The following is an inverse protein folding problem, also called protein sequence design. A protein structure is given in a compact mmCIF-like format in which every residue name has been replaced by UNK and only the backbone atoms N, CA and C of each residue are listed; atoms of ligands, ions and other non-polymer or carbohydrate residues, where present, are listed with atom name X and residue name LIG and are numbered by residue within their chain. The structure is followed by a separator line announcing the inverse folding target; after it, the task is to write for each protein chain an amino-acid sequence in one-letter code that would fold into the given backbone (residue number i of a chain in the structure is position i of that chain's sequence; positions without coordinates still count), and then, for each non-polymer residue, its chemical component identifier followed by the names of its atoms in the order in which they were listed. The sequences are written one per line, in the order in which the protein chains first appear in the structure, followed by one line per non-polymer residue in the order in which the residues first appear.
data_IF_199193457790
#
_entry.id   IF_199193457790
#
_cell.length_a   1.000
_cell.length_b   1.000
_cell.length_c   1.000
_cell.angle_alpha   90.00
_cell.angle_beta   90.00
_cell.angle_gamma   90.00
#
_symmetry.space_group_name_H-M   'P 1'
#
loop_
_entity.id
_entity.type
_entity.pdbx_description
1 polymer ?
#
# COMPACT_ATOMS: atom_id res chain seq x y z
N UNK A 1 -18.93 -17.50 5.11
CA UNK A 1 -17.12 -17.31 5.57
C UNK A 1 -16.85 -17.98 6.19
N UNK A 2 -17.74 -17.26 8.05
CA UNK A 2 -17.07 -17.65 9.44
C UNK A 2 -16.20 -18.92 9.40
N UNK A 3 -17.22 -20.26 8.75
CA UNK A 3 -16.78 -21.54 9.22
C UNK A 3 -15.49 -21.75 8.31
N UNK A 4 -15.75 -21.21 7.41
CA UNK A 4 -14.34 -21.86 6.67
C UNK A 4 -12.68 -21.32 7.26
N UNK A 5 -13.26 -19.89 7.68
CA UNK A 5 -11.82 -19.32 8.69
C UNK A 5 -11.62 -19.76 9.80
N UNK A 6 -12.77 -20.36 10.40
CA UNK A 6 -12.60 -21.14 11.76
C UNK A 6 -11.84 -22.13 11.67
N UNK A 7 -12.47 -22.94 10.60
CA UNK A 7 -11.51 -24.63 9.96
C UNK A 7 -10.12 -24.21 9.81
N UNK A 8 -9.93 -23.38 8.76
CA UNK A 8 -8.32 -22.81 8.16
C UNK A 8 -8.02 -22.90 9.50
N UNK A 9 -7.96 -21.68 10.68
CA UNK A 9 -7.25 -21.62 11.84
C UNK A 9 -6.64 -22.36 12.60
N UNK A 10 -8.07 -23.54 12.55
CA UNK A 10 -8.08 -24.75 13.22
C UNK A 10 -7.05 -25.24 13.00
N UNK A 11 -7.43 -25.65 11.45
CA UNK A 11 -6.41 -26.78 11.33
C UNK A 11 -4.71 -26.66 10.77
N UNK A 12 -4.18 -25.15 10.29
CA UNK A 12 -3.07 -24.77 10.10
C UNK A 12 -2.74 -23.34 10.11
N UNK A 13 -3.66 -23.04 11.60
CA UNK A 13 -3.41 -21.55 11.79
C UNK A 13 -2.89 -20.28 11.48
N UNK A 14 -2.28 -19.34 11.42
CA UNK A 14 -2.88 -17.53 11.19
C UNK A 14 -2.30 -17.40 9.96
N UNK A 15 -1.23 -18.77 9.43
CA UNK A 15 -0.37 -18.10 8.22
C UNK A 15 -1.05 -19.21 6.80
N UNK A 16 -2.58 -19.61 7.10
CA UNK A 16 -3.62 -20.35 6.16
C UNK A 16 -4.65 -19.36 5.59
N UNK A 17 -4.45 -18.00 6.30
CA UNK A 17 -5.63 -17.28 5.82
C UNK A 17 -4.95 -16.05 5.20
N UNK A 18 -5.50 -15.41 4.55
CA UNK A 18 -4.87 -13.64 3.96
C UNK A 18 -5.87 -12.85 3.53
N UNK A 19 -5.45 -11.81 2.98
CA UNK A 19 -6.19 -10.57 2.52
C UNK A 19 -5.51 -10.50 1.55
N UNK A 20 -6.06 -9.33 0.36
CA UNK A 20 -5.52 -8.49 -0.71
C UNK A 20 -6.21 -7.44 -0.84
N UNK A 21 -5.29 -6.57 -0.10
CA UNK A 21 -6.07 -5.10 0.04
C UNK A 21 -5.90 -4.29 -1.48
N UNK A 22 -6.51 -2.82 -0.80
CA UNK A 22 -6.35 -2.08 -2.04
C UNK A 22 -5.80 -0.43 -1.71
N UNK A 23 -5.05 0.01 -2.01
CA UNK A 23 -5.05 1.88 -2.25
C UNK A 23 -5.66 2.65 -2.52
N UNK A 24 -7.02 1.70 -3.02
CA UNK A 24 -8.72 2.41 -3.07
C UNK A 24 -9.35 2.70 -1.81
N UNK A 25 -8.82 1.77 -0.83
CA UNK A 25 -9.53 1.76 0.53
C UNK A 25 -9.75 3.40 0.89
N UNK A 26 -10.56 3.64 1.63
CA UNK A 26 -10.78 4.93 2.63
C UNK A 26 -9.93 4.67 3.53
N UNK A 27 -9.06 5.34 4.41
CA UNK A 27 -7.89 5.07 5.45
C UNK A 27 -8.46 4.33 6.63
N UNK A 28 -9.64 4.47 6.88
CA UNK A 28 -10.52 3.81 7.99
C UNK A 28 -10.65 2.29 7.97
N UNK A 29 -10.87 2.23 6.82
CA UNK A 29 -10.94 0.55 6.13
C UNK A 29 -10.09 0.03 6.31
N UNK A 30 -8.71 0.58 5.48
CA UNK A 30 -7.35 -0.02 5.48
C UNK A 30 -6.82 -0.61 6.73
N UNK A 31 -7.11 0.31 7.70
CA UNK A 31 -6.75 0.86 9.57
C UNK A 31 -7.45 -0.92 10.24
N UNK A 32 -8.98 -0.57 9.80
CA UNK A 32 -9.78 -2.21 10.01
C UNK A 32 -9.41 -3.13 9.64
N UNK A 33 -8.93 -2.94 8.23
CA UNK A 33 -8.34 -4.24 7.95
C UNK A 33 -7.06 -4.56 8.56
N UNK A 34 -6.19 -3.97 8.87
CA UNK A 34 -5.36 -3.87 9.29
C UNK A 34 -5.19 -4.48 11.02
N UNK A 35 -6.02 -3.98 11.86
CA UNK A 35 -6.55 -4.26 13.07
C UNK A 35 -6.74 -5.93 12.92
N UNK A 36 -7.61 -6.43 12.25
CA UNK A 36 -8.67 -7.22 11.77
C UNK A 36 -7.70 -8.60 11.58
N UNK A 37 -6.31 -8.41 10.64
CA UNK A 37 -5.88 -9.35 10.20
C UNK A 37 -4.64 -9.57 11.25
N UNK A 38 -4.21 -8.06 12.02
CA UNK A 38 -2.81 -8.55 12.35
C UNK A 38 -3.00 -8.57 14.22
N UNK A 39 -4.30 -7.74 14.39
CA UNK A 39 -4.48 -8.20 15.69
C UNK A 39 -5.62 -9.06 16.07
N UNK A 40 -6.52 -9.26 15.11
CA UNK A 40 -7.51 -10.26 15.02
C UNK A 40 -7.26 -11.75 15.01
N UNK A 41 -6.94 -12.18 14.04
CA UNK A 41 -6.12 -13.12 13.45
C UNK A 41 -4.96 -13.70 13.62
N UNK A 42 -4.08 -12.42 14.11
CA UNK A 42 -2.33 -12.74 14.42
C UNK A 42 -1.86 -13.00 13.16
N UNK A 43 -2.48 -12.64 11.77
CA UNK A 43 -1.65 -12.95 10.67
C UNK A 43 -1.10 -11.79 9.78
N UNK A 44 0.15 -11.88 9.26
CA UNK A 44 0.82 -10.79 8.51
C UNK A 44 0.13 -10.73 6.93
N UNK A 45 -0.60 -12.11 6.57
CA UNK A 45 -1.02 -12.20 5.12
C UNK A 45 -1.96 -11.12 4.87
N UNK A 46 -1.62 -9.78 4.91
CA UNK A 46 -2.22 -8.61 4.05
C UNK A 46 -0.92 -8.06 3.48
N UNK A 47 -1.84 -7.81 1.88
CA UNK A 47 -0.89 -6.95 1.31
C UNK A 47 -1.65 -6.58 0.30
N UNK A 48 -1.63 -5.14 -0.25
CA UNK A 48 -2.43 -4.35 -1.37
C UNK A 48 -2.07 -4.59 -2.72
N UNK A 49 -2.91 -4.34 -3.25
CA UNK A 49 -2.73 -3.60 -4.88
C UNK A 49 -1.61 -2.77 -4.85
N UNK A 50 -1.05 -1.68 -4.17
CA UNK A 50 0.02 -1.32 -3.72
C UNK A 50 1.07 -1.80 -4.07
N UNK A 51 1.09 -2.98 -3.76
CA UNK A 51 2.13 -3.90 -3.93
C UNK A 51 3.10 -3.80 -5.84
N UNK A 52 2.18 -3.49 -6.39
CA UNK A 52 2.23 -3.85 -7.67
C UNK A 52 2.83 -2.40 -8.16
N UNK A 53 2.62 -1.19 -7.36
CA UNK A 53 3.00 0.27 -7.75
C UNK A 53 4.00 0.94 -7.38
N UNK A 54 3.54 0.76 -5.70
CA UNK A 54 4.82 1.90 -5.35
C UNK A 54 5.72 0.69 -4.05
N UNK A 55 5.32 -0.33 -4.01
CA UNK A 55 6.48 -0.79 -3.13
C UNK A 55 7.90 -0.43 -3.43
N UNK A 56 8.59 -0.37 -4.98
CA UNK A 56 9.89 0.12 -5.24
C UNK A 56 9.98 1.64 -5.00
N UNK A 57 9.13 2.08 -5.22
CA UNK A 57 9.36 3.86 -4.43
C UNK A 57 9.56 3.68 -2.96
N UNK A 58 8.84 3.14 -2.48
CA UNK A 58 8.66 2.63 -0.82
C UNK A 58 9.98 2.46 0.05
N UNK A 59 10.47 1.10 -1.05
CA UNK A 59 11.73 0.54 -0.80
C UNK A 59 12.84 1.46 -0.84
N UNK A 60 12.44 2.47 -1.66
CA UNK A 60 13.85 3.56 -2.38
C UNK A 60 14.01 4.85 -1.48
N UNK A 61 12.82 5.44 -0.52
CA UNK A 61 13.03 6.27 0.29
C UNK A 61 12.81 5.97 1.44
N UNK A 62 12.48 4.64 2.41
CA UNK A 62 12.89 4.03 3.59
C UNK A 62 15.05 3.90 3.59
N UNK A 63 15.14 3.41 2.42
CA UNK A 63 16.53 3.52 1.89
C UNK A 63 17.69 4.68 2.17
N UNK A 64 17.05 5.83 1.01
CA UNK A 64 17.79 6.69 1.06
C UNK A 64 17.43 7.72 2.59
N UNK A 65 16.17 7.97 2.94
CA UNK A 65 15.68 9.00 3.74
C UNK A 65 15.44 8.39 5.22
N UNK A 66 15.52 7.11 5.20
CA UNK A 66 14.23 6.73 6.52
C UNK A 66 12.80 7.03 6.93
N UNK A 67 12.31 7.69 5.73
CA UNK A 67 10.71 7.76 5.81
C UNK A 67 10.31 8.06 4.79
N UNK A 68 8.83 7.84 4.52
CA UNK A 68 8.35 7.25 2.94
C UNK A 68 7.89 8.35 2.66
N UNK A 69 7.55 8.72 1.19
CA UNK A 69 6.66 9.40 0.70
C UNK A 69 7.29 10.69 -0.09
N UNK A 70 7.24 11.84 -0.78
CA UNK A 70 8.13 13.10 -1.33
C UNK A 70 8.36 14.15 -0.35
N UNK A 71 9.23 14.76 -0.64
CA UNK A 71 9.40 16.35 0.45
C UNK A 71 8.93 17.34 -0.09
N UNK A 72 9.00 16.93 -1.51
CA UNK A 72 8.24 18.47 -2.13
C UNK A 72 6.84 18.35 -2.39
N UNK A 73 5.80 19.38 -3.00
CA UNK A 73 4.62 19.30 -3.43
C UNK A 73 4.33 19.79 -4.76
N UNK A 74 3.05 19.55 -5.00
CA UNK A 74 2.80 20.47 -6.31
C UNK A 74 2.97 21.49 -6.90
N UNK A 75 3.19 22.53 -5.60
CA UNK A 75 3.24 24.38 -5.71
C UNK A 75 4.90 23.98 -6.43
N UNK A 76 5.40 23.20 -6.50
CA UNK A 76 6.71 23.11 -6.97
C UNK A 76 6.76 23.06 -8.88
N UNK A 77 5.76 22.75 -9.41
CA UNK A 77 4.96 22.73 -10.97
C UNK A 77 5.18 24.08 -11.41
N UNK A 78 4.69 25.32 -10.29
CA UNK A 78 4.69 26.64 -10.93
C UNK A 78 5.75 27.01 -11.00
N UNK A 79 7.44 26.60 -9.79
CA UNK A 79 8.23 26.94 -9.69
C UNK A 79 9.32 26.35 -10.43
N UNK A 80 9.22 25.70 -11.29
CA UNK A 80 10.23 24.87 -11.85
C UNK A 80 10.58 25.46 -13.12
N UNK A 81 11.47 25.65 -13.42
CA UNK A 81 12.11 26.28 -15.00
C UNK A 81 11.75 24.92 -15.93
N UNK A 82 12.57 23.50 -15.20
CA UNK A 82 12.41 22.58 -16.37
C UNK A 82 11.98 21.35 -15.45
N UNK A 83 11.11 20.68 -16.45
CA UNK A 83 10.60 19.33 -16.11
C UNK A 83 11.42 18.03 -16.65
N UNK A 84 11.86 17.04 -15.90
CA UNK A 84 12.72 15.97 -16.67
C UNK A 84 11.61 14.40 -16.25
N UNK A 85 10.59 14.09 -17.06
CA UNK A 85 9.94 12.94 -16.73
C UNK A 85 10.80 11.64 -17.41
N UNK A 86 10.75 10.75 -16.28
CA UNK A 86 11.86 9.61 -16.07
C UNK A 86 10.62 8.50 -16.51
N UNK A 87 9.97 8.48 -17.81
CA UNK A 87 9.18 7.00 -18.37
C UNK A 87 7.44 7.32 -17.66
N UNK A 88 7.40 8.86 -16.97
CA UNK A 88 6.39 8.85 -16.30
C UNK A 88 5.40 9.62 -17.95
N UNK A 89 4.31 8.85 -18.52
CA UNK A 89 3.11 9.35 -19.12
C UNK A 89 1.97 9.82 -18.72
N UNK A 90 2.49 11.53 -17.81
CA UNK A 90 1.72 12.27 -17.24
C UNK A 90 0.33 12.74 -17.69
N UNK A 91 0.34 12.82 -19.01
CA UNK A 91 -0.50 13.43 -20.10
C UNK A 91 -2.05 12.47 -19.68
N UNK A 92 -2.03 10.90 -19.52
CA UNK A 92 -3.29 9.88 -19.66
C UNK A 92 -3.18 9.88 -18.19
N UNK A 93 -1.66 9.83 -17.15
CA UNK A 93 -1.97 8.83 -16.03
C UNK A 93 -2.08 9.94 -14.62
N UNK A 94 -1.56 11.28 -14.81
CA UNK A 94 -2.09 12.00 -13.92
C UNK A 94 -1.96 13.88 -15.18
N UNK A 95 -3.82 14.09 -15.25
CA UNK A 95 -3.73 14.92 -16.45
C UNK A 95 -4.01 16.20 -15.53
N UNK A 96 -4.30 16.41 -14.47
CA UNK A 96 -4.36 17.55 -13.52
C UNK A 96 -3.10 17.62 -12.75
#
# INVERSE_FOLDING_TARGET
MAEKWKAALKKKGPTSVGMFGSGQWTVWEGYAASKLYKAGFRSNNIDPNARHCMASAVGAFIRAFGADEPMGCYDDLEHADAFVLWGANMAEMHPI
#
